data_IF_430695977828
#
_entry.id   IF_430695977828
#
_cell.length_a   1.000
_cell.length_b   1.000
_cell.length_c   1.000
_cell.angle_alpha   90.00
_cell.angle_beta   90.00
_cell.angle_gamma   90.00
#
_symmetry.space_group_name_H-M   'P 1'
#
loop_
_entity.id
_entity.type
_entity.pdbx_description
1 polymer ?
#
# COMPACT_ATOMS: atom_id res chain seq x y z
N UNK A 1 16.06 1.74 -67.90
CA UNK A 1 15.31 1.90 -67.26
C UNK A 1 16.11 1.00 -65.84
N UNK A 2 16.62 0.74 -65.75
CA UNK A 2 17.27 0.03 -63.98
C UNK A 2 18.39 0.82 -63.30
N UNK A 3 18.31 1.79 -63.81
CA UNK A 3 19.51 2.81 -63.27
C UNK A 3 19.32 4.11 -62.72
N UNK A 4 17.60 4.53 -62.34
CA UNK A 4 17.34 5.46 -62.19
C UNK A 4 17.38 5.06 -60.89
N UNK A 5 16.74 3.91 -60.63
CA UNK A 5 15.70 3.73 -58.79
C UNK A 5 17.02 3.63 -57.60
N UNK A 6 18.25 3.08 -57.71
CA UNK A 6 19.16 3.08 -56.75
C UNK A 6 20.14 4.11 -56.96
N UNK A 7 19.45 5.43 -57.47
CA UNK A 7 19.99 6.87 -57.33
C UNK A 7 19.30 7.41 -56.53
N UNK A 8 18.10 7.35 -56.39
CA UNK A 8 17.06 7.89 -55.68
C UNK A 8 16.39 7.38 -54.75
N UNK A 9 16.45 5.96 -54.23
CA UNK A 9 16.35 5.53 -52.93
C UNK A 9 17.81 5.08 -52.18
N UNK A 10 19.20 5.18 -52.78
CA UNK A 10 20.43 4.68 -51.72
C UNK A 10 20.50 5.97 -50.71
N UNK A 11 19.98 6.95 -50.62
CA UNK A 11 20.00 7.40 -49.61
C UNK A 11 19.02 7.49 -48.69
N UNK A 12 17.81 7.33 -49.10
CA UNK A 12 16.93 6.39 -47.99
C UNK A 12 17.68 5.37 -47.28
N UNK A 13 17.66 4.44 -48.16
CA UNK A 13 18.07 3.14 -47.58
C UNK A 13 19.32 3.14 -46.66
N UNK A 14 20.36 4.27 -46.93
CA UNK A 14 21.48 4.63 -46.26
C UNK A 14 21.14 4.98 -44.99
N UNK A 15 20.08 6.23 -44.83
CA UNK A 15 19.37 6.78 -43.58
C UNK A 15 18.92 5.48 -42.81
N UNK A 16 17.92 5.28 -43.53
CA UNK A 16 16.99 3.71 -43.05
C UNK A 16 18.28 2.76 -41.93
N UNK A 17 19.33 2.68 -42.86
CA UNK A 17 20.25 1.33 -42.14
C UNK A 17 20.66 2.43 -41.16
N UNK A 18 21.19 3.25 -41.17
CA UNK A 18 21.48 4.40 -39.88
C UNK A 18 20.88 4.51 -38.90
N UNK A 19 19.77 4.65 -39.17
CA UNK A 19 18.49 4.95 -38.19
C UNK A 19 18.15 3.25 -37.31
N UNK A 20 18.15 1.89 -38.45
CA UNK A 20 18.45 1.07 -37.65
C UNK A 20 19.42 0.45 -36.65
N UNK A 21 20.69 0.94 -37.22
CA UNK A 21 21.93 0.63 -36.55
C UNK A 21 21.69 1.78 -34.96
N UNK A 22 21.37 2.69 -35.01
CA UNK A 22 21.31 3.68 -34.15
C UNK A 22 20.24 2.87 -33.11
N UNK A 23 19.08 2.31 -33.43
CA UNK A 23 18.14 1.80 -32.40
C UNK A 23 18.40 0.52 -31.97
N UNK A 24 18.99 -0.04 -33.20
CA UNK A 24 20.09 -1.78 -32.23
C UNK A 24 21.27 -1.01 -31.35
N UNK A 25 21.75 -0.18 -31.60
CA UNK A 25 23.28 0.41 -30.27
C UNK A 25 22.02 0.72 -28.90
N UNK A 26 21.32 1.47 -29.11
CA UNK A 26 20.07 2.06 -28.28
C UNK A 26 19.67 0.53 -27.25
N UNK A 27 19.05 0.32 -28.19
CA UNK A 27 18.38 -1.53 -27.25
C UNK A 27 19.24 -2.31 -26.61
N UNK A 28 20.42 -2.72 -27.31
CA UNK A 28 21.91 -3.18 -26.44
C UNK A 28 22.49 -1.80 -25.29
N UNK A 29 22.51 -0.90 -25.65
CA UNK A 29 22.81 0.00 -24.47
C UNK A 29 22.05 -0.02 -23.18
N UNK A 30 20.59 -0.47 -23.70
CA UNK A 30 19.77 -0.39 -22.55
C UNK A 30 19.61 -2.07 -22.10
N UNK A 31 19.97 -2.70 -22.39
CA UNK A 31 20.50 -4.02 -21.53
C UNK A 31 21.65 -4.41 -20.60
N UNK A 32 21.24 -4.89 -19.65
CA UNK A 32 22.02 -4.82 -18.06
C UNK A 32 21.32 -6.38 -17.58
N UNK A 33 21.76 -7.02 -16.52
CA UNK A 33 21.75 -8.19 -15.79
C UNK A 33 21.30 -7.52 -14.60
N UNK A 34 21.82 -5.92 -14.53
CA UNK A 34 20.85 -5.83 -13.22
C UNK A 34 19.77 -4.73 -13.20
N UNK A 35 19.11 -4.60 -12.32
CA UNK A 35 17.80 -3.22 -12.59
C UNK A 35 18.52 -1.58 -12.19
N UNK A 36 19.70 -1.79 -11.60
CA UNK A 36 20.67 -0.22 -11.13
C UNK A 36 21.20 -1.00 -9.89
N UNK A 37 21.10 0.85 -9.27
CA UNK A 37 22.19 0.50 -7.77
C UNK A 37 21.20 2.01 -6.89
N UNK A 38 21.33 0.74 -5.79
CA UNK A 38 21.19 1.69 -4.26
C UNK A 38 22.04 1.87 -3.48
N UNK A 39 21.63 2.74 -2.36
CA UNK A 39 22.78 3.06 -1.51
C UNK A 39 22.90 1.57 -0.43
N UNK A 40 23.78 1.29 -0.06
CA UNK A 40 23.87 0.11 0.91
C UNK A 40 22.69 0.46 2.05
N UNK A 41 22.84 1.54 2.96
CA UNK A 41 21.55 1.60 3.89
C UNK A 41 19.91 2.11 3.11
N UNK A 42 19.87 1.62 2.22
CA UNK A 42 18.86 1.92 1.63
C UNK A 42 17.46 1.39 2.96
N UNK A 43 16.75 1.95 2.91
CA UNK A 43 15.13 1.74 3.68
C UNK A 43 14.37 0.85 3.00
N UNK A 44 14.23 1.66 1.81
CA UNK A 44 13.28 0.97 1.17
C UNK A 44 13.95 1.15 -0.70
N UNK A 45 13.03 0.16 -1.40
CA UNK A 45 13.28 0.36 -2.86
C UNK A 45 11.96 0.03 -3.81
N UNK A 46 11.78 1.09 -4.66
CA UNK A 46 10.77 0.61 -5.79
C UNK A 46 11.50 0.18 -6.85
N UNK A 47 11.38 -1.04 -7.94
CA UNK A 47 11.97 -1.50 -9.00
C UNK A 47 11.14 -1.59 -9.76
N UNK A 48 10.88 -1.54 -10.74
CA UNK A 48 10.94 -1.74 -12.46
C UNK A 48 11.32 -1.86 -13.20
N UNK A 49 11.34 -3.25 -13.80
CA UNK A 49 12.05 -4.00 -14.89
C UNK A 49 12.14 -3.07 -16.64
N UNK A 50 10.34 -2.72 -16.92
CA UNK A 50 10.17 -1.81 -17.51
C UNK A 50 8.91 -0.91 -17.08
N UNK A 51 9.44 -0.13 -16.67
CA UNK A 51 8.46 1.08 -15.98
C UNK A 51 7.55 1.82 -17.10
N UNK A 52 8.12 1.26 -18.07
CA UNK A 52 7.21 2.47 -19.78
C UNK A 52 6.24 0.93 -19.56
N UNK A 53 6.25 -0.01 -19.56
CA UNK A 53 5.32 -1.42 -19.94
C UNK A 53 4.58 -2.06 -18.77
N UNK A 54 4.80 -1.16 -17.21
CA UNK A 54 4.14 -1.00 -16.94
C UNK A 54 3.14 -0.02 -16.58
N UNK A 55 3.22 1.23 -16.61
CA UNK A 55 2.34 2.38 -16.98
C UNK A 55 1.44 2.08 -18.09
N UNK A 56 2.10 1.70 -19.39
CA UNK A 56 1.38 1.40 -20.54
C UNK A 56 0.26 0.39 -20.25
N UNK A 57 0.49 -0.33 -19.25
CA UNK A 57 -0.56 -1.29 -19.65
C UNK A 57 -1.36 -1.39 -17.86
N UNK A 58 -0.83 0.12 -17.11
CA UNK A 58 -1.61 0.32 -15.91
C UNK A 58 -2.50 1.14 -16.63
N UNK A 59 -2.67 1.75 -17.47
CA UNK A 59 -3.30 2.62 -18.32
C UNK A 59 -4.37 2.21 -19.41
N UNK A 60 -4.12 0.88 -19.35
CA UNK A 60 -5.14 -0.15 -19.96
C UNK A 60 -6.30 -0.95 -19.14
N UNK A 61 -5.93 -0.10 -17.82
CA UNK A 61 -6.79 -1.12 -16.97
C UNK A 61 -8.03 0.29 -16.47
N UNK A 62 -9.34 -0.35 -15.43
CA UNK A 62 -9.89 0.36 -15.24
C UNK A 62 -9.02 1.73 -14.60
N UNK A 63 -8.36 1.00 -13.08
CA UNK A 63 -7.90 1.67 -12.23
C UNK A 63 -6.82 2.71 -12.12
N UNK A 64 -6.07 2.69 -13.70
CA UNK A 64 -5.45 3.30 -14.30
C UNK A 64 -5.88 4.18 -15.24
N UNK A 65 -7.08 4.18 -15.47
CA UNK A 65 -7.62 4.94 -16.30
C UNK A 65 -8.22 6.21 -15.04
N UNK A 66 -8.73 5.34 -14.26
CA UNK A 66 -9.66 6.35 -13.19
C UNK A 66 -8.84 6.92 -12.28
N UNK A 67 -7.24 6.81 -12.10
CA UNK A 67 -6.42 7.28 -11.33
C UNK A 67 -6.39 8.61 -12.66
N UNK A 68 -6.33 8.13 -13.78
CA UNK A 68 -5.71 9.43 -14.58
C UNK A 68 -6.06 10.67 -14.65
N UNK A 69 -7.76 10.16 -14.22
CA UNK A 69 -8.68 11.40 -14.04
C UNK A 69 -8.62 11.86 -12.61
N UNK A 70 -8.44 11.27 -11.85
CA UNK A 70 -8.40 11.76 -9.93
C UNK A 70 -7.02 12.47 -9.73
N UNK A 71 -5.87 11.84 -10.26
CA UNK A 71 -4.54 12.86 -10.24
C UNK A 71 -4.50 13.94 -11.01
N UNK A 72 -5.36 13.95 -12.52
CA UNK A 72 -4.90 15.03 -13.40
C UNK A 72 -4.39 16.05 -13.22
N UNK A 73 -4.75 16.63 -11.89
CA UNK A 73 -3.96 18.33 -11.52
C UNK A 73 -2.44 17.98 -11.12
N UNK A 74 -2.58 17.20 -10.03
CA UNK A 74 -1.06 16.62 -9.24
C UNK A 74 -0.30 16.06 -10.59
N UNK A 75 -0.75 14.93 -11.49
CA UNK A 75 0.08 14.70 -13.12
C UNK A 75 0.39 15.85 -13.53
N UNK A 76 -0.52 16.58 -13.75
CA UNK A 76 -0.61 17.69 -14.74
C UNK A 76 0.93 18.99 -14.51
N UNK A 77 0.44 19.19 -12.71
CA UNK A 77 1.84 19.92 -11.89
C UNK A 77 2.90 19.17 -12.24
N UNK A 78 3.07 18.09 -11.56
CA UNK A 78 4.35 17.24 -12.04
C UNK A 78 4.94 17.18 -13.37
N UNK A 79 4.13 17.02 -14.27
CA UNK A 79 4.24 16.77 -15.57
C UNK A 79 5.05 18.78 -16.40
N UNK A 80 4.31 19.48 -15.99
CA UNK A 80 4.45 20.60 -16.21
C UNK A 80 6.05 21.41 -15.63
N UNK A 81 5.96 20.99 -14.19
CA UNK A 81 7.51 21.41 -13.54
C UNK A 81 8.79 20.30 -14.07
N UNK A 82 8.55 19.34 -14.33
CA UNK A 82 9.45 17.98 -14.76
C UNK A 82 9.73 18.50 -16.46
N UNK A 83 8.62 18.80 -17.15
CA UNK A 83 8.98 20.05 -18.41
C UNK A 83 9.96 21.03 -18.36
N UNK A 84 9.37 21.91 -17.47
CA UNK A 84 10.29 23.16 -17.32
C UNK A 84 11.70 22.70 -16.90
N UNK A 85 12.00 21.99 -16.27
CA UNK A 85 13.26 21.48 -15.76
C UNK A 85 14.49 20.72 -16.59
N UNK A 86 13.28 19.89 -17.28
CA UNK A 86 14.37 18.99 -18.10
C UNK A 86 14.13 19.27 -19.58
N UNK A 87 13.24 19.83 -19.67
CA UNK A 87 12.62 20.64 -21.24
C UNK A 87 12.12 19.66 -22.10
N UNK A 88 12.16 18.27 -21.23
CA UNK A 88 11.24 17.02 -21.99
C UNK A 88 9.96 16.84 -21.44
N UNK A 89 8.96 17.14 -22.39
CA UNK A 89 7.58 15.94 -22.31
C UNK A 89 7.78 14.74 -21.93
N UNK A 90 7.12 14.01 -19.93
CA UNK A 90 7.44 12.98 -20.15
C UNK A 90 5.82 12.07 -20.93
N UNK A 91 6.64 11.63 -21.74
CA UNK A 91 5.33 10.74 -22.33
C UNK A 91 6.03 9.23 -22.47
N UNK A 92 5.26 8.08 -22.42
CA UNK A 92 5.78 6.73 -21.96
C UNK A 92 6.71 6.67 -23.63
N UNK A 93 7.15 7.25 -24.29
CA UNK A 93 7.81 6.85 -25.26
C UNK A 93 8.85 7.69 -25.48
N UNK A 94 8.93 8.88 -24.90
CA UNK A 94 9.78 9.77 -24.32
C UNK A 94 10.46 9.22 -23.40
N UNK A 95 10.25 8.78 -22.36
CA UNK A 95 10.95 8.14 -21.11
C UNK A 95 11.40 6.68 -21.76
N UNK A 96 10.88 6.11 -22.47
CA UNK A 96 11.52 5.02 -23.14
C UNK A 96 12.96 5.16 -23.52
N UNK A 97 12.53 6.39 -24.57
CA UNK A 97 14.10 6.84 -25.66
C UNK A 97 15.01 7.28 -24.50
N UNK A 98 14.99 8.18 -23.54
CA UNK A 98 15.74 9.05 -22.41
C UNK A 98 16.38 8.45 -21.69
N UNK A 99 14.80 7.58 -20.57
CA UNK A 99 15.87 7.26 -19.85
C UNK A 99 15.81 5.55 -19.68
N UNK A 100 15.62 4.85 -20.78
CA UNK A 100 15.61 3.38 -20.68
C UNK A 100 13.95 2.95 -19.93
N UNK A 101 14.33 1.70 -20.11
CA UNK A 101 13.14 0.67 -19.46
C UNK A 101 13.43 0.40 -17.85
N UNK A 102 14.50 0.56 -17.94
CA UNK A 102 14.53 -0.08 -15.75
C UNK A 102 14.49 1.33 -15.35
N UNK A 103 13.77 1.09 -14.02
CA UNK A 103 13.78 2.11 -13.21
C UNK A 103 13.89 1.35 -11.92
N UNK A 104 14.91 2.49 -11.08
CA UNK A 104 14.98 1.93 -9.07
C UNK A 104 14.80 3.36 -8.94
N UNK A 105 13.86 3.70 -7.75
CA UNK A 105 13.85 4.31 -6.96
C UNK A 105 13.97 3.90 -5.48
N UNK A 106 14.97 4.55 -5.08
CA UNK A 106 15.66 4.18 -3.30
C UNK A 106 15.44 5.30 -2.64
N UNK A 107 14.67 4.98 -0.99
CA UNK A 107 15.17 5.81 0.40
C UNK A 107 16.16 5.51 1.09
N UNK A 108 17.13 6.28 1.54
CA UNK A 108 18.02 6.27 2.34
C UNK A 108 18.14 7.05 3.34
N UNK A 109 18.89 7.11 4.30
CA UNK A 109 19.38 8.00 5.14
C UNK A 109 19.99 9.10 4.88
N UNK A 110 20.66 8.98 3.35
CA UNK A 110 21.17 9.98 2.81
C UNK A 110 20.46 10.94 1.50
N UNK A 111 19.03 10.24 1.83
CA UNK A 111 18.40 10.93 0.96
C UNK A 111 17.52 10.15 -0.14
N UNK A 112 16.31 10.27 -1.17
CA UNK A 112 15.78 9.81 -1.79
C UNK A 112 16.54 10.10 -3.44
N UNK A 113 16.59 9.05 -4.47
CA UNK A 113 17.13 9.19 -5.27
C UNK A 113 16.22 7.99 -6.11
N UNK A 114 16.92 8.14 -7.56
CA UNK A 114 16.40 6.89 -8.92
C UNK A 114 17.73 6.62 -10.00
N UNK A 115 17.53 5.44 -10.10
CA UNK A 115 18.86 5.03 -11.08
C UNK A 115 17.83 4.59 -12.32
N UNK A 116 17.95 4.52 -12.98
CA UNK A 116 17.63 4.39 -14.86
C UNK A 116 19.18 4.33 -15.14
N UNK A 117 18.49 3.01 -16.54
CA UNK A 117 19.35 2.99 -17.77
C UNK A 117 19.26 3.67 -18.59
N UNK A 118 20.02 4.99 -18.91
CA UNK A 118 19.72 5.54 -20.31
C UNK A 118 19.87 5.77 -21.52
N UNK A 119 19.36 5.56 -23.00
CA UNK A 119 19.71 5.12 -24.09
C UNK A 119 20.79 6.36 -24.56
N UNK A 120 20.83 5.91 -26.18
CA UNK A 120 22.37 6.46 -26.80
C UNK A 120 22.20 8.05 -26.61
N UNK A 121 20.92 8.80 -26.63
CA UNK A 121 20.58 10.24 -26.74
C UNK A 121 21.09 10.70 -25.51
N UNK A 122 20.55 10.54 -24.19
CA UNK A 122 21.53 11.37 -22.80
C UNK A 122 22.77 10.63 -22.79
N UNK A 123 23.34 9.58 -23.42
CA UNK A 123 24.64 9.40 -23.17
C UNK A 123 25.72 10.15 -24.74
N UNK A 124 25.18 10.20 -25.25
CA UNK A 124 25.90 11.51 -26.31
C UNK A 124 25.68 12.78 -25.76
N UNK A 125 24.60 13.49 -24.90
CA UNK A 125 24.65 14.94 -24.34
C UNK A 125 25.52 14.84 -23.21
N UNK A 126 26.09 13.84 -22.54
CA UNK A 126 26.74 14.01 -21.62
C UNK A 126 27.95 13.99 -22.10
N UNK A 127 28.77 12.98 -23.55
CA UNK A 127 29.56 12.87 -24.00
C UNK A 127 30.03 14.62 -24.65
N UNK A 128 29.39 14.89 -25.14
CA UNK A 128 28.99 16.67 -25.81
C UNK A 128 29.64 17.69 -24.84
N UNK A 129 29.12 17.54 -23.48
CA UNK A 129 29.24 17.92 -22.20
C UNK A 129 30.74 17.85 -22.10
N UNK A 130 30.66 16.67 -22.09
CA UNK A 130 32.64 16.27 -21.50
C UNK A 130 33.54 17.07 -22.22
N UNK A 131 33.46 16.90 -23.66
CA UNK A 131 33.59 17.44 -24.54
C UNK A 131 33.94 19.26 -24.27
N UNK A 132 33.05 19.92 -24.30
CA UNK A 132 33.09 21.22 -23.73
C UNK A 132 33.83 21.47 -23.11
N UNK A 133 33.24 21.06 -21.32
CA UNK A 133 33.46 21.08 -20.26
C UNK A 133 34.89 20.62 -19.51
N UNK A 134 35.42 20.11 -20.29
CA UNK A 134 36.55 18.58 -19.76
C UNK A 134 35.63 17.69 -18.50
N UNK A 135 36.75 16.95 -18.42
CA UNK A 135 36.87 15.97 -17.14
C UNK A 135 36.23 16.71 -16.00
N UNK A 136 34.97 15.85 -15.16
CA UNK A 136 34.95 16.65 -13.73
C UNK A 136 34.41 15.35 -12.85
N UNK A 137 35.03 15.63 -11.94
CA UNK A 137 34.58 14.16 -11.08
C UNK A 137 33.61 14.39 -10.34
N UNK A 138 32.62 13.06 -10.37
CA UNK A 138 31.11 13.46 -9.98
C UNK A 138 31.17 13.31 -8.73
N UNK A 139 30.29 13.53 -7.59
CA UNK A 139 28.89 13.83 -8.58
C UNK A 139 28.64 15.47 -9.18
N UNK A 140 27.86 14.79 -10.53
CA UNK A 140 27.88 16.12 -11.33
C UNK A 140 26.46 17.02 -10.58
N UNK A 141 26.08 18.57 -11.08
CA UNK A 141 25.15 18.91 -10.85
C UNK A 141 24.25 19.58 -12.20
N UNK A 142 22.73 19.35 -12.13
CA UNK A 142 22.38 20.36 -13.48
C UNK A 142 20.39 20.55 -12.38
N UNK A 143 20.44 21.81 -12.82
CA UNK A 143 19.11 22.49 -11.93
C UNK A 143 18.66 21.93 -10.98
N UNK A 144 19.50 22.02 -10.26
CA UNK A 144 18.81 21.83 -8.49
C UNK A 144 19.49 20.01 -8.33
N UNK A 145 19.34 19.44 -9.31
CA UNK A 145 19.67 17.67 -8.80
C UNK A 145 20.86 17.22 -9.47
N UNK A 146 21.73 16.43 -8.39
CA UNK A 146 22.62 15.70 -8.38
C UNK A 146 22.69 14.49 -9.32
N UNK A 147 23.43 13.90 -10.19
CA UNK A 147 23.88 12.84 -10.87
C UNK A 147 25.04 12.44 -10.85
N UNK A 148 25.44 11.10 -11.20
CA UNK A 148 26.31 10.82 -11.35
C UNK A 148 26.09 9.15 -12.66
N UNK A 149 27.20 9.03 -13.25
CA UNK A 149 26.93 7.65 -14.13
C UNK A 149 27.74 6.32 -13.27
N UNK A 150 27.50 5.03 -13.28
CA UNK A 150 28.02 3.90 -12.50
C UNK A 150 27.35 2.75 -13.64
N UNK A 151 28.79 2.39 -14.14
CA UNK A 151 28.10 0.85 -15.04
C UNK A 151 27.15 1.24 -16.76
N UNK A 152 27.14 2.58 -16.88
CA UNK A 152 26.02 2.57 -17.79
C UNK A 152 24.89 3.10 -17.23
N UNK A 153 24.42 3.17 -15.91
CA UNK A 153 23.29 3.24 -15.20
C UNK A 153 23.58 4.88 -14.59
N UNK A 154 22.20 5.86 -14.61
CA UNK A 154 22.01 7.32 -14.23
C UNK A 154 21.90 7.23 -12.93
N UNK A 155 22.38 7.14 -12.08
CA UNK A 155 22.17 7.52 -10.77
C UNK A 155 21.65 9.40 -10.76
N UNK A 156 20.53 9.57 -10.28
CA UNK A 156 20.24 10.90 -9.84
C UNK A 156 19.24 11.45 -8.29
N UNK A 157 19.57 12.35 -7.84
CA UNK A 157 19.07 12.42 -6.67
C UNK A 157 18.87 14.01 -6.55
N UNK A 158 18.41 14.53 -5.42
CA UNK A 158 18.38 16.01 -4.97
C UNK A 158 19.18 15.97 -4.21
N UNK A 159 19.91 15.21 -3.29
CA UNK A 159 20.86 15.13 -2.14
C UNK A 159 21.91 14.28 -3.08
N UNK A 160 23.35 15.47 -2.76
CA UNK A 160 24.77 15.06 -3.20
C UNK A 160 25.23 13.76 -2.64
N UNK A 161 24.76 13.47 -1.34
CA UNK A 161 25.50 12.37 -0.44
C UNK A 161 24.45 11.55 -0.61
N UNK A 162 23.27 11.29 -1.42
CA UNK A 162 23.08 10.25 -2.06
C UNK A 162 23.53 9.72 -3.04
N UNK A 163 23.79 10.54 -4.17
CA UNK A 163 24.83 10.08 -5.49
C UNK A 163 25.82 9.41 -4.92
N UNK A 164 26.18 10.06 -3.98
CA UNK A 164 28.30 9.70 -3.47
C UNK A 164 28.21 8.68 -2.77
N UNK A 165 27.26 8.08 -2.19
CA UNK A 165 26.72 6.96 -1.43
C UNK A 165 26.30 6.01 -2.43
N UNK A 166 25.60 5.75 -3.66
CA UNK A 166 25.58 5.12 -4.10
C UNK A 166 27.25 4.81 -5.12
N UNK A 167 28.22 5.69 -5.51
CA UNK A 167 28.86 5.61 -6.00
C UNK A 167 30.26 4.34 -5.40
N UNK A 168 29.96 5.32 -3.86
CA UNK A 168 31.24 4.63 -3.15
C UNK A 168 31.11 2.86 -2.70
N UNK A 169 29.58 2.25 -2.39
CA UNK A 169 28.88 1.11 -1.68
C UNK A 169 27.72 0.89 -2.36
N UNK A 170 27.55 1.38 -3.47
CA UNK A 170 26.03 1.01 -3.96
C UNK A 170 26.07 -0.40 -4.05
N UNK A 171 24.91 -1.10 -3.55
CA UNK A 171 24.44 -2.06 -4.04
C UNK A 171 23.91 -2.23 -5.47
N UNK A 172 24.04 -3.34 -5.74
CA UNK A 172 23.98 -3.90 -7.44
C UNK A 172 22.08 -4.62 -7.16
N UNK A 173 20.92 -3.91 -7.78
CA UNK A 173 19.90 -4.68 -7.39
C UNK A 173 19.44 -5.17 -9.00
N UNK A 174 19.00 -6.80 -8.43
CA UNK A 174 19.13 -7.80 -9.43
C UNK A 174 17.55 -7.52 -10.04
N UNK A 175 17.29 -7.91 -10.72
CA UNK A 175 15.69 -7.57 -11.97
C UNK A 175 15.35 -9.49 -10.62
N UNK A 176 14.11 -8.51 -10.52
CA UNK A 176 13.02 -9.65 -10.07
C UNK A 176 11.55 -9.38 -11.11
N UNK A 177 10.73 -10.51 -10.92
CA UNK A 177 9.36 -10.63 -11.63
C UNK A 177 9.58 -10.19 -13.18
N UNK A 178 7.77 -9.35 -13.17
CA UNK A 178 7.37 -9.68 -14.76
C UNK A 178 7.87 -8.32 -15.12
N UNK A 179 7.88 -8.08 -16.89
CA UNK A 179 8.24 -6.76 -17.42
C UNK A 179 6.89 -5.42 -17.00
N UNK A 180 5.71 -6.34 -16.67
CA UNK A 180 4.26 -5.52 -16.16
C UNK A 180 3.94 -5.18 -14.56
N UNK A 181 5.20 -5.14 -13.97
CA UNK A 181 4.99 -5.46 -12.23
C UNK A 181 6.09 -4.04 -11.73
N UNK A 182 5.35 -3.68 -10.78
CA UNK A 182 6.28 -2.96 -9.82
C UNK A 182 6.54 -3.82 -8.82
N UNK A 183 8.29 -3.92 -8.18
CA UNK A 183 8.21 -4.64 -6.67
C UNK A 183 8.47 -3.34 -6.26
N UNK A 184 8.20 -3.03 -4.84
CA UNK A 184 8.51 -2.38 -3.52
C UNK A 184 9.06 -3.43 -2.80
N UNK A 185 10.10 -3.08 -1.70
CA UNK A 185 10.79 -3.60 -0.79
C UNK A 185 11.35 -2.79 0.10
N UNK A 186 11.13 -3.39 1.26
CA UNK A 186 11.48 -2.76 2.83
C UNK A 186 12.48 -3.35 3.39
N UNK A 187 13.99 -2.51 4.10
CA UNK A 187 14.68 -3.11 4.27
C UNK A 187 14.83 -2.53 5.92
N UNK A 188 14.81 -3.69 7.26
CA UNK A 188 14.61 -3.73 8.26
C UNK A 188 14.13 -4.38 9.10
N UNK A 189 13.60 -3.93 10.19
CA UNK A 189 12.52 -4.93 10.84
C UNK A 189 11.24 -5.31 10.22
N UNK A 190 11.46 -6.48 10.41
CA UNK A 190 9.93 -6.84 9.83
C UNK A 190 10.15 -6.20 8.00
N UNK A 191 11.30 -6.85 7.20
CA UNK A 191 11.68 -7.38 6.01
C UNK A 191 10.58 -7.48 5.35
N UNK A 192 9.82 -6.80 4.17
CA UNK A 192 8.87 -7.34 3.07
C UNK A 192 9.31 -7.04 1.84
N UNK A 193 8.51 -7.76 0.92
CA UNK A 193 8.44 -7.54 -0.60
C UNK A 193 7.06 -7.81 -1.02
N UNK A 194 6.67 -6.77 -1.81
CA UNK A 194 5.50 -6.57 -2.69
C UNK A 194 5.55 -6.84 -3.64
N UNK A 195 5.28 -7.37 -4.88
CA UNK A 195 5.02 -6.99 -6.08
C UNK A 195 3.44 -6.79 -7.05
N UNK A 196 3.33 -5.55 -7.66
CA UNK A 196 1.94 -5.30 -7.93
C UNK A 196 1.74 -5.66 -9.42
N UNK A 197 1.57 -6.18 -10.19
CA UNK A 197 0.87 -6.14 -11.47
C UNK A 197 -0.02 -5.28 -12.57
N UNK A 198 0.43 -4.68 -13.43
CA UNK A 198 -0.43 -3.70 -14.13
C UNK A 198 -1.74 -4.48 -14.64
N UNK A 199 -2.18 -5.41 -14.04
CA UNK A 199 -3.67 -6.01 -14.86
C UNK A 199 -4.80 -5.52 -14.32
N UNK A 200 -6.06 -6.10 -14.55
CA UNK A 200 -7.57 -5.80 -13.88
C UNK A 200 -7.12 -6.12 -12.78
N UNK A 201 -7.93 -5.24 -11.56
CA UNK A 201 -7.53 -5.93 -10.19
C UNK A 201 -6.27 -5.64 -9.93
N UNK A 202 -5.32 -5.04 -10.00
CA UNK A 202 -3.85 -4.95 -9.79
C UNK A 202 -3.55 -6.23 -9.11
N UNK A 203 -3.60 -7.57 -9.19
CA UNK A 203 -3.00 -8.58 -8.53
C UNK A 203 -1.55 -8.11 -8.01
N UNK A 204 -1.62 -8.48 -6.82
CA UNK A 204 -0.41 -8.45 -5.90
C UNK A 204 -0.21 -9.38 -5.31
N UNK A 205 1.29 -9.79 -5.23
CA UNK A 205 1.89 -11.31 -4.33
C UNK A 205 3.04 -10.47 -3.49
N UNK A 206 3.37 -11.11 -2.39
CA UNK A 206 4.74 -10.53 -1.87
C UNK A 206 4.93 -11.80 -0.18
N UNK A 207 5.79 -11.25 0.31
CA UNK A 207 6.02 -12.00 1.45
C UNK A 207 6.63 -10.83 2.49
N UNK A 208 5.95 -11.05 3.62
CA UNK A 208 6.72 -10.34 4.98
C UNK A 208 7.34 -11.60 6.12
N UNK A 209 8.57 -10.94 6.51
CA UNK A 209 9.12 -11.61 8.06
C UNK A 209 8.31 -11.73 8.72
N UNK A 210 7.41 -12.86 9.40
CA UNK A 210 6.41 -12.55 10.38
C UNK A 210 6.49 -14.16 11.58
N UNK A 211 6.67 -13.55 12.75
CA UNK A 211 5.91 -14.96 13.65
C UNK A 211 4.78 -15.57 14.04
N UNK A 212 4.32 -15.86 12.46
CA UNK A 212 3.14 -16.47 12.43
C UNK A 212 2.77 -17.72 12.23
N UNK A 213 2.53 -18.98 12.46
CA UNK A 213 2.73 -20.41 12.21
C UNK A 213 1.69 -20.65 11.10
N UNK A 214 2.07 -21.58 10.48
CA UNK A 214 0.57 -22.27 9.94
C UNK A 214 0.02 -23.49 10.88
N UNK A 215 -1.64 -23.04 10.56
CA UNK A 215 -2.41 -23.97 11.13
C UNK A 215 -4.02 -24.31 10.16
N UNK A 216 -4.21 -25.22 10.97
CA UNK A 216 -5.42 -26.35 10.26
C UNK A 216 -6.83 -25.92 11.19
N UNK A 217 -8.06 -25.71 10.82
CA UNK A 217 -8.34 -25.44 9.88
C UNK A 217 -8.57 -24.21 9.12
N UNK A 218 -9.17 -24.33 7.63
CA UNK A 218 -9.37 -23.05 7.01
C UNK A 218 -9.61 -21.72 8.19
N UNK A 219 -9.10 -20.77 7.48
CA UNK A 219 -10.33 -18.82 8.38
C UNK A 219 -11.78 -19.07 7.70
N UNK A 220 -12.29 -18.94 8.14
CA UNK A 220 -14.37 -18.35 7.99
C UNK A 220 -14.90 -17.26 8.41
N UNK A 221 -14.17 -16.47 9.55
CA UNK A 221 -14.28 -14.86 9.73
C UNK A 221 -14.47 -13.91 8.47
N UNK A 222 -13.18 -14.06 7.66
CA UNK A 222 -12.45 -12.74 6.89
C UNK A 222 -13.48 -12.09 6.10
N UNK A 223 -14.64 -13.03 5.79
CA UNK A 223 -15.67 -12.64 4.42
C UNK A 223 -17.17 -12.77 5.37
N UNK A 224 -16.92 -13.02 7.14
CA UNK A 224 -18.46 -12.72 7.64
C UNK A 224 -18.75 -11.56 7.87
N UNK A 225 -18.39 -10.79 7.56
CA UNK A 225 -19.21 -9.40 8.16
C UNK A 225 -20.33 -8.85 7.54
N UNK A 226 -21.56 -8.75 8.22
CA UNK A 226 -22.83 -8.27 7.89
C UNK A 226 -22.57 -7.30 7.12
N UNK A 227 -21.91 -6.23 7.58
CA UNK A 227 -21.42 -4.54 6.90
C UNK A 227 -20.12 -4.68 6.17
N UNK A 228 -19.85 -4.07 5.04
CA UNK A 228 -18.54 -4.07 4.61
C UNK A 228 -17.71 -3.40 5.73
N UNK A 229 -16.70 -3.82 6.60
CA UNK A 229 -15.36 -3.18 7.06
C UNK A 229 -14.89 -1.91 5.95
N UNK A 230 -14.34 -1.02 6.96
CA UNK A 230 -13.33 0.30 6.44
C UNK A 230 -12.21 -1.40 6.28
N UNK A 231 -11.73 -1.85 7.09
CA UNK A 231 -10.42 -2.63 7.57
C UNK A 231 -10.67 -3.31 8.20
N UNK A 232 -10.67 -5.02 7.73
CA UNK A 232 -10.47 -6.45 8.37
C UNK A 232 -9.03 -7.36 8.64
N UNK A 233 -8.75 -7.60 9.86
CA UNK A 233 -7.60 -8.28 9.74
C UNK A 233 -8.15 -9.70 10.51
N UNK A 234 -8.23 -10.87 9.88
CA UNK A 234 -8.51 -12.27 10.50
C UNK A 234 -7.64 -13.04 10.72
N UNK A 235 -6.75 -13.33 11.94
CA UNK A 235 -5.74 -14.32 12.13
C UNK A 235 -6.61 -15.36 12.98
N UNK A 236 -5.34 -16.65 13.02
CA UNK A 236 -5.93 -17.65 14.22
C UNK A 236 -5.84 -17.18 15.57
N UNK A 237 -4.73 -16.48 15.71
CA UNK A 237 -4.53 -16.28 17.40
C UNK A 237 -4.51 -15.11 17.41
N UNK A 238 -5.12 -14.55 18.91
CA UNK A 238 -4.60 -12.89 19.08
C UNK A 238 -3.40 -12.94 19.25
N UNK A 239 -2.07 -13.72 19.75
CA UNK A 239 -0.71 -13.38 19.09
C UNK A 239 -0.20 -13.07 17.88
N UNK A 240 -1.08 -13.27 16.82
CA UNK A 240 -0.88 -13.45 15.45
C UNK A 240 -1.46 -11.73 15.09
N UNK A 241 -2.36 -11.56 15.73
CA UNK A 241 -3.09 -10.06 15.78
C UNK A 241 -2.02 -9.43 15.95
N UNK A 242 -1.27 -9.24 17.32
CA UNK A 242 -0.74 -8.65 17.62
C UNK A 242 0.72 -8.41 16.98
N UNK A 243 1.26 -9.60 16.09
CA UNK A 243 2.35 -9.57 15.13
C UNK A 243 1.58 -8.88 14.12
N UNK A 244 0.98 -9.00 13.89
CA UNK A 244 0.59 -8.16 12.41
C UNK A 244 0.30 -7.06 12.34
N UNK A 245 -0.45 -6.29 13.81
CA UNK A 245 -0.17 -4.90 14.12
C UNK A 245 0.76 -4.50 14.58
N UNK A 246 1.82 -5.51 14.76
CA UNK A 246 3.39 -4.81 15.27
C UNK A 246 3.98 -4.71 13.83
N UNK A 247 3.51 -5.34 12.70
CA UNK A 247 4.59 -5.35 11.34
C UNK A 247 3.52 -4.07 10.89
N UNK A 248 2.09 -3.79 11.27
CA UNK A 248 1.56 -2.51 10.41
C UNK A 248 2.34 -1.00 11.20
N UNK A 249 2.36 -1.35 12.31
CA UNK A 249 2.90 0.15 13.02
C UNK A 249 3.78 0.82 12.56
N UNK A 250 5.05 0.89 11.67
CA UNK A 250 5.93 1.61 11.50
C UNK A 250 5.52 2.50 9.72
N UNK A 251 4.35 1.54 9.38
CA UNK A 251 3.58 1.93 8.42
C UNK A 251 2.51 3.29 8.98
N UNK A 252 1.38 3.54 10.25
CA UNK A 252 0.92 4.27 10.90
C UNK A 252 2.07 5.26 11.63
N UNK A 253 2.88 5.06 12.05
CA UNK A 253 4.02 5.75 12.42
C UNK A 253 3.88 6.72 11.36
N UNK A 254 4.97 6.82 10.53
CA UNK A 254 5.41 7.59 9.46
C UNK A 254 3.92 7.88 8.17
N UNK A 255 2.81 7.43 8.60
CA UNK A 255 1.43 7.87 8.09
C UNK A 255 0.69 9.23 9.09
N UNK A 256 1.01 9.09 10.44
CA UNK A 256 0.25 9.29 11.52
C UNK A 256 1.35 10.84 12.00
N UNK A 257 0.14 11.83 11.97
CA UNK A 257 1.06 12.81 12.71
C UNK A 257 1.62 12.87 14.23
N UNK A 258 2.60 13.58 14.72
CA UNK A 258 3.11 13.70 16.00
C UNK A 258 1.52 13.81 16.91
N UNK A 259 1.01 14.56 16.48
CA UNK A 259 -0.74 15.29 17.34
C UNK A 259 -1.10 13.99 17.57
N UNK A 260 -1.26 13.28 16.67
CA UNK A 260 -2.82 11.91 16.74
C UNK A 260 -1.37 10.92 17.41
N UNK A 261 -0.20 10.52 17.57
CA UNK A 261 0.57 9.69 18.45
C UNK A 261 -0.04 10.00 19.88
N UNK A 262 0.31 11.39 19.85
CA UNK A 262 -0.24 11.81 21.61
C UNK A 262 -1.64 11.93 21.91
N UNK A 263 -1.83 12.18 21.20
CA UNK A 263 -3.86 11.46 21.21
C UNK A 263 -3.82 10.66 21.73
N UNK A 264 -3.35 9.51 20.68
CA UNK A 264 -3.50 8.07 20.96
C UNK A 264 -3.47 7.50 22.26
N UNK A 265 -1.87 8.32 22.64
CA UNK A 265 -1.03 7.58 23.97
C UNK A 265 -1.92 8.38 25.04
N UNK A 266 -2.49 9.73 25.07
CA UNK A 266 -3.54 10.52 26.10
C UNK A 266 -4.64 9.36 26.37
N UNK A 267 -5.39 9.17 25.11
CA UNK A 267 -6.05 8.28 24.98
C UNK A 267 -5.79 6.58 26.25
N UNK A 268 -5.33 5.89 25.44
CA UNK A 268 -4.33 5.20 25.99
C UNK A 268 -3.79 4.84 27.65
N UNK A 269 -3.18 5.78 27.57
CA UNK A 269 -3.03 6.13 29.58
C UNK A 269 -4.00 6.54 30.26
N UNK A 270 -5.44 6.83 29.51
CA UNK A 270 -6.58 7.30 30.37
C UNK A 270 -7.56 6.30 29.97
N UNK A 271 -7.46 5.12 29.19
CA UNK A 271 -8.12 3.92 29.28
C UNK A 271 -7.87 3.15 30.52
N UNK A 272 -7.02 3.27 30.84
CA UNK A 272 -6.30 2.52 32.14
C UNK A 272 -6.83 0.79 31.91
N UNK A 273 -6.87 0.18 30.81
CA UNK A 273 -6.94 -1.11 30.59
C UNK A 273 -6.35 -2.07 31.27
N UNK A 274 -6.97 -3.22 32.39
CA UNK A 274 -6.03 -3.35 33.01
C UNK A 274 -5.55 -4.86 31.98
N UNK A 275 -4.12 -5.65 32.60
CA UNK A 275 -4.32 -6.91 31.78
C UNK A 275 -4.96 -8.03 31.76
N UNK A 276 -5.38 -8.63 31.04
CA UNK A 276 -6.03 -9.81 30.76
C UNK A 276 -5.26 -10.77 31.58
N UNK A 277 -6.34 -11.47 32.12
CA UNK A 277 -5.82 -12.57 32.84
C UNK A 277 -4.75 -13.52 31.96
N UNK A 278 -4.24 -14.18 32.26
CA UNK A 278 -3.53 -15.33 31.84
C UNK A 278 -3.92 -16.46 31.23
N UNK A 279 -3.87 -16.55 29.75
CA UNK A 279 -4.70 -17.89 29.06
C UNK A 279 -6.04 -17.10 28.64
N UNK A 280 -6.35 -15.96 28.57
CA UNK A 280 -7.58 -15.69 28.07
C UNK A 280 -7.80 -15.75 26.59
N UNK A 281 -6.82 -15.76 25.96
CA UNK A 281 -6.81 -16.49 24.54
C UNK A 281 -6.70 -18.47 24.61
N UNK A 282 -7.11 -18.73 25.45
CA UNK A 282 -7.57 -19.94 25.87
C UNK A 282 -8.87 -20.09 25.04
N UNK A 283 -8.98 -21.14 23.84
CA UNK A 283 -10.46 -21.75 23.24
C UNK A 283 -10.68 -20.95 22.23
N UNK A 284 -9.76 -19.59 21.90
CA UNK A 284 -9.84 -19.23 20.52
C UNK A 284 -9.48 -20.10 19.60
N UNK A 285 -10.17 -20.49 18.60
CA UNK A 285 -9.00 -20.81 17.49
C UNK A 285 -9.32 -19.73 15.86
N UNK A 286 -10.12 -18.61 16.02
CA UNK A 286 -9.89 -17.89 14.68
C UNK A 286 -10.18 -16.25 15.32
N UNK A 287 -9.70 -15.25 15.22
CA UNK A 287 -10.34 -13.92 15.70
C UNK A 287 -10.30 -12.80 14.25
N UNK A 288 -10.92 -12.38 14.31
CA UNK A 288 -11.17 -11.27 13.79
C UNK A 288 -11.32 -9.61 14.01
N UNK A 289 -10.53 -8.48 13.55
CA UNK A 289 -10.64 -7.25 14.05
C UNK A 289 -11.07 -6.65 13.07
N UNK A 290 -12.12 -5.49 12.91
CA UNK A 290 -12.37 -4.65 11.87
C UNK A 290 -12.63 -3.68 12.22
N UNK A 291 -12.33 -2.35 11.57
CA UNK A 291 -12.66 -1.36 11.64
C UNK A 291 -14.02 -0.96 10.73
N UNK A 292 -14.68 -0.43 11.19
CA UNK A 292 -16.24 -0.18 10.85
C UNK A 292 -16.94 0.83 10.44
N UNK A 293 -16.08 1.78 11.27
CA UNK A 293 -16.07 3.19 10.71
C UNK A 293 -15.37 4.06 11.52
N UNK A 294 -15.70 5.33 11.46
CA UNK A 294 -15.40 6.63 12.36
C UNK A 294 -15.45 7.47 12.59
N UNK A 295 -16.03 7.92 13.61
CA UNK A 295 -16.86 9.08 14.58
C UNK A 295 -16.58 10.41 14.21
N UNK A 296 -17.20 11.60 13.23
CA UNK A 296 -15.73 12.40 12.92
C UNK A 296 -16.64 13.71 13.58
N UNK A 297 -18.02 14.03 14.14
CA UNK A 297 -18.56 15.08 14.93
C UNK A 297 -18.37 15.06 16.53
N UNK A 298 -17.52 14.52 17.04
CA UNK A 298 -16.49 14.00 18.45
C UNK A 298 -15.88 15.30 17.99
N UNK A 299 -14.94 15.59 19.39
CA UNK A 299 -13.91 16.87 19.34
C UNK A 299 -12.72 16.18 18.49
N UNK A 300 -12.35 14.80 18.39
CA UNK A 300 -11.55 14.07 17.49
C UNK A 300 -12.11 13.28 16.97
N UNK A 301 -11.91 12.40 16.03
CA UNK A 301 -12.03 11.52 15.36
C UNK A 301 -12.15 10.00 16.33
N UNK A 302 -13.23 9.13 16.15
CA UNK A 302 -13.03 7.94 17.01
C UNK A 302 -13.43 6.92 16.49
N UNK A 303 -12.65 5.63 16.20
CA UNK A 303 -12.32 4.56 15.49
C UNK A 303 -13.65 3.85 16.12
N UNK A 304 -14.68 3.06 15.82
CA UNK A 304 -15.58 2.33 15.69
C UNK A 304 -14.90 0.34 15.19
N UNK A 305 -14.63 -0.14 16.41
CA UNK A 305 -14.11 -1.09 16.46
C UNK A 305 -14.94 -2.66 16.54
N UNK A 306 -15.01 -3.75 15.88
CA UNK A 306 -15.63 -4.10 16.57
C UNK A 306 -14.22 -5.99 15.84
N UNK A 307 -14.59 -6.67 17.42
CA UNK A 307 -13.37 -8.17 17.23
C UNK A 307 -14.59 -9.23 17.08
N UNK A 308 -14.30 -10.41 16.72
CA UNK A 308 -15.33 -11.05 16.39
C UNK A 308 -14.18 -12.44 17.36
N UNK A 309 -14.42 -13.19 18.04
CA UNK A 309 -13.51 -14.13 19.24
C UNK A 309 -14.25 -15.84 18.74
N UNK A 310 -13.87 -17.17 17.39
CA UNK A 310 -14.46 -17.75 17.78
C UNK A 310 -13.63 -19.03 18.61
N UNK A 311 -14.54 -19.61 19.13
CA UNK A 311 -13.89 -20.42 20.71
C UNK A 311 -14.55 -21.85 20.20
N UNK A 312 -13.55 -22.45 20.41
CA UNK A 312 -14.12 -24.22 20.91
C UNK A 312 -15.79 -24.53 21.94
N UNK A 313 -15.93 -23.16 22.37
CA UNK A 313 -16.52 -23.33 23.84
C UNK A 313 -17.27 -21.89 24.44
N UNK A 314 -18.27 -20.94 23.97
CA UNK A 314 -18.39 -20.29 23.71
C UNK A 314 -19.48 -19.94 25.44
N UNK A 315 -20.22 -21.04 25.72
CA UNK A 315 -20.46 -20.96 26.41
C UNK A 315 -19.61 -20.47 27.88
N UNK A 316 -18.41 -20.36 27.86
CA UNK A 316 -17.57 -19.72 29.32
C UNK A 316 -18.01 -18.21 28.81
N UNK A 317 -17.39 -17.72 30.20
CA UNK A 317 -17.43 -16.34 30.18
C UNK A 317 -16.44 -15.66 29.24
N UNK A 318 -17.03 -14.35 28.79
CA UNK A 318 -16.18 -13.42 27.78
C UNK A 318 -14.54 -12.97 27.94
N UNK A 319 -13.75 -13.74 27.06
CA UNK A 319 -12.45 -13.73 26.63
C UNK A 319 -11.96 -12.28 27.62
N UNK A 320 -12.59 -11.09 27.27
CA UNK A 320 -11.98 -9.75 27.77
C UNK A 320 -13.04 -9.08 28.89
N UNK A 321 -13.75 -10.22 29.84
CA UNK A 321 -14.56 -9.70 30.89
C UNK A 321 -13.76 -9.55 31.94
N UNK A 322 -12.61 -9.39 32.17
CA UNK A 322 -11.40 -9.48 33.14
C UNK A 322 -11.34 -7.57 32.87
N UNK A 323 -11.60 -6.78 31.69
CA UNK A 323 -10.94 -5.48 31.54
C UNK A 323 -12.44 -4.92 32.72
N UNK A 324 -13.79 -5.25 32.52
CA UNK A 324 -14.77 -5.14 33.61
C UNK A 324 -14.46 -4.90 34.77
N UNK A 325 -13.24 -5.24 35.48
CA UNK A 325 -12.91 -5.41 36.87
C UNK A 325 -12.58 -4.53 37.78
N UNK A 326 -11.81 -3.64 36.64
CA UNK A 326 -11.37 -2.31 37.05
C UNK A 326 -12.40 -0.93 36.62
N UNK A 327 -13.54 -1.22 35.72
CA UNK A 327 -14.50 0.12 35.35
C UNK A 327 -15.38 0.05 35.66
N UNK A 328 -16.44 0.84 35.45
CA UNK A 328 -18.10 0.45 35.98
C UNK A 328 -18.67 0.19 34.64
N UNK A 329 -18.94 -0.75 35.27
CA UNK A 329 -19.48 -1.92 33.99
C UNK A 329 -21.19 -2.77 34.62
N UNK A 330 -21.58 -2.67 33.33
CA UNK A 330 -23.52 -2.53 33.18
C UNK A 330 -23.59 -3.90 32.31
N UNK A 331 -24.39 -4.68 33.23
CA UNK A 331 -25.15 -5.84 32.57
C UNK A 331 -25.92 -4.92 31.19
N UNK A 332 -26.00 -5.72 30.06
CA UNK A 332 -26.43 -6.13 29.12
C UNK A 332 -26.62 -7.05 28.20
N UNK A 333 -28.29 -6.87 26.96
CA UNK A 333 -28.23 -8.05 26.46
C UNK A 333 -28.04 -7.56 25.02
N UNK A 334 -28.01 -8.52 24.30
CA UNK A 334 -27.03 -8.48 23.02
C UNK A 334 -28.25 -9.53 22.58
N UNK A 335 -28.89 -9.79 21.34
CA UNK A 335 -29.69 -10.50 20.76
C UNK A 335 -30.07 -11.76 21.43
N UNK A 336 -30.69 -11.34 22.67
CA UNK A 336 -31.33 -12.60 23.66
C UNK A 336 -30.33 -13.06 24.70
N UNK A 337 -28.33 -12.77 24.22
CA UNK A 337 -27.38 -13.13 24.92
C UNK A 337 -27.40 -11.75 26.18
N UNK A 338 -26.78 -12.80 26.88
CA UNK A 338 -26.15 -11.83 28.69
C UNK A 338 -24.51 -10.75 27.85
N UNK A 339 -24.27 -9.91 28.16
CA UNK A 339 -23.21 -9.06 28.08
C UNK A 339 -22.94 -8.19 28.64
N UNK A 340 -21.85 -7.56 28.72
CA UNK A 340 -21.46 -5.94 29.04
C UNK A 340 -21.47 -4.72 28.64
N UNK A 341 -21.45 -3.53 28.90
CA UNK A 341 -21.42 -2.21 28.68
C UNK A 341 -20.42 -1.50 29.56
N UNK A 342 -19.05 -1.09 29.01
CA UNK A 342 -18.02 -0.76 29.94
C UNK A 342 -17.91 0.82 28.91
N UNK A 343 -18.49 1.77 29.67
CA UNK A 343 -17.82 2.58 29.53
C UNK A 343 -16.61 2.98 29.41
N UNK A 344 -15.74 3.63 28.10
CA UNK A 344 -14.26 4.07 28.70
C UNK A 344 -14.20 5.74 28.19
N UNK A 345 -14.55 5.92 27.44
CA UNK A 345 -14.56 7.68 26.67
C UNK A 345 -16.01 8.41 27.17
N UNK A 346 -16.58 8.26 28.38
CA UNK A 346 -18.25 8.85 28.05
C UNK A 346 -19.40 8.18 27.64
N UNK A 347 -19.72 8.60 27.39
CA UNK A 347 -20.92 7.99 26.17
C UNK A 347 -20.33 7.40 24.49
N UNK A 348 -19.53 8.25 24.39
CA UNK A 348 -18.80 8.16 22.36
C UNK A 348 -18.16 7.18 22.80
N UNK A 349 -17.46 6.25 23.71
CA UNK A 349 -16.61 4.99 23.32
C UNK A 349 -17.03 3.82 24.65
N UNK A 350 -17.83 3.09 24.30
CA UNK A 350 -17.78 2.33 25.28
C UNK A 350 -17.64 0.47 24.69
N UNK A 351 -17.09 0.36 25.27
CA UNK A 351 -16.72 -1.29 24.83
C UNK A 351 -17.84 -2.16 25.03
N UNK A 352 -18.49 -2.49 24.29
CA UNK A 352 -19.67 -3.65 24.53
C UNK A 352 -18.76 -4.83 24.22
N UNK A 353 -19.41 -6.16 25.15
CA UNK A 353 -18.93 -7.55 25.10
C UNK A 353 -20.30 -8.06 24.94
N UNK A 354 -20.27 -8.86 24.20
CA UNK A 354 -21.25 -10.51 24.25
C UNK A 354 -20.53 -11.44 23.50
N UNK A 355 -21.91 -12.13 22.86
CA UNK A 355 -22.30 -13.51 22.31
C UNK A 355 -22.64 -13.31 21.54
N UNK A 356 -22.56 -14.58 20.27
CA UNK A 356 -23.48 -14.80 19.65
C UNK A 356 -23.10 -16.35 18.68
N UNK A 357 -24.08 -17.39 19.41
CA UNK A 357 -23.60 -18.72 18.97
C UNK A 357 -22.55 -19.12 19.75
N UNK A 358 -21.46 -19.31 19.28
CA UNK A 358 -20.43 -19.83 19.06
C UNK A 358 -19.04 -19.01 19.58
N UNK A 359 -19.51 -17.44 19.15
CA UNK A 359 -18.51 -16.38 18.57
C UNK A 359 -18.61 -15.18 19.78
N UNK A 360 -17.39 -15.24 20.27
CA UNK A 360 -17.32 -13.64 21.34
C UNK A 360 -17.10 -12.61 20.81
N UNK A 361 -18.04 -11.93 20.87
CA UNK A 361 -18.34 -10.24 20.30
C UNK A 361 -17.78 -9.42 21.04
N UNK A 362 -16.76 -8.60 20.95
CA UNK A 362 -16.45 -6.87 21.27
C UNK A 362 -16.61 -5.73 20.32
N UNK A 363 -17.22 -4.59 20.60
CA UNK A 363 -17.42 -3.46 19.72
C UNK A 363 -17.00 -2.43 20.80
N UNK A 364 -16.95 -1.02 20.00
CA UNK A 364 -16.50 0.03 20.40
C UNK A 364 -17.93 1.16 20.80
N UNK A 365 -19.33 0.24 20.47
CA UNK A 365 -20.34 0.92 19.89
C UNK A 365 -21.38 -0.21 20.38
N UNK A 366 -22.53 0.74 21.40
CA UNK A 366 -23.84 0.01 21.17
C UNK A 366 -24.81 -0.49 20.15
N UNK A 367 -24.26 0.46 18.87
CA UNK A 367 -25.38 0.19 18.02
C UNK A 367 -25.07 -0.99 16.76
N UNK A 368 -23.49 -0.93 17.06
CA UNK A 368 -22.72 -1.85 16.01
C UNK A 368 -22.83 -3.24 17.12
N UNK A 369 -22.65 -3.02 18.28
CA UNK A 369 -22.89 -4.50 19.15
C UNK A 369 -24.18 -5.02 18.60
N UNK A 370 -25.20 -4.39 18.98
CA UNK A 370 -26.14 -4.67 19.14
C UNK A 370 -26.97 -5.46 16.89
N UNK A 371 -25.96 -4.32 16.13
CA UNK A 371 -26.94 -5.07 14.80
C UNK A 371 -26.12 -6.41 14.88
N UNK A 372 -24.34 -6.49 15.41
CA UNK A 372 -23.63 -7.54 14.75
C UNK A 372 -24.07 -8.87 15.58
N UNK A 373 -24.61 -8.93 16.73
CA UNK A 373 -25.74 -10.05 18.12
C UNK A 373 -26.90 -10.28 17.06
N UNK A 374 -27.28 -9.53 16.03
CA UNK A 374 -28.76 -9.71 15.56
C UNK A 374 -28.46 -10.40 14.16
N UNK A 375 -27.33 -9.84 13.23
CA UNK A 375 -26.88 -10.12 11.70
C UNK A 375 -25.52 -11.32 11.85
N UNK A 376 -25.85 -12.73 12.55
CA UNK A 376 -24.81 -13.83 11.97
C UNK A 376 -24.28 -13.75 10.41
N UNK A 377 -23.18 -13.67 9.74
CA UNK A 377 -22.54 -14.82 8.50
C UNK A 377 -21.65 -15.94 9.00
N UNK A 378 -21.68 -16.55 7.84
CA UNK A 378 -20.32 -18.04 8.18
C UNK A 378 -20.18 -17.18 6.66
N UNK A 379 -18.60 -16.83 7.01
CA UNK A 379 -17.76 -16.64 5.44
C UNK A 379 -17.25 -18.08 5.14
N UNK A 380 -16.95 -17.61 3.29
CA UNK A 380 -16.63 -19.01 2.94
C UNK A 380 -15.20 -19.53 3.64
N UNK A 381 -14.71 -20.87 3.85
CA UNK A 381 -13.77 -21.15 4.23
C UNK A 381 -12.31 -20.58 2.97
N UNK A 382 -11.57 -20.07 4.24
CA UNK A 382 -10.21 -19.27 3.17
C UNK A 382 -8.76 -19.85 3.11
N UNK A 383 -8.13 -20.79 2.85
CA UNK A 383 -6.68 -21.73 2.77
C UNK A 383 -5.66 -20.44 3.00
N UNK A 384 -5.84 -20.10 4.74
CA UNK A 384 -5.03 -19.09 4.69
C UNK A 384 -4.73 -19.65 6.43
N UNK A 385 -3.29 -18.49 6.97
CA UNK A 385 -2.73 -18.40 8.48
C UNK A 385 -3.32 -16.77 8.62
N UNK A 386 -3.69 -15.65 8.05
CA UNK A 386 -4.06 -14.77 8.08
C UNK A 386 -4.94 -14.04 6.69
N UNK A 387 -5.78 -13.14 6.41
CA UNK A 387 -6.33 -12.38 6.08
C UNK A 387 -6.46 -10.74 5.76
N UNK A 388 -5.94 -10.02 5.01
CA UNK A 388 -6.70 -8.77 5.19
C UNK A 388 -7.80 -8.29 4.16
N UNK A 389 -8.73 -7.79 4.81
CA UNK A 389 -9.67 -7.34 3.69
C UNK A 389 -9.55 -5.73 4.11
N UNK A 390 -9.78 -5.01 2.73
CA UNK A 390 -10.16 -3.74 2.94
C UNK A 390 -11.08 -3.06 1.78
N UNK A 391 -11.88 -2.27 2.38
CA UNK A 391 -13.50 -1.87 1.47
C UNK A 391 -12.92 -0.28 0.98
N UNK A 392 -13.35 0.11 -0.27
CA UNK A 392 -12.22 0.82 -0.43
C UNK A 392 -13.36 2.26 -0.33
N UNK A 393 -14.73 1.65 -0.60
CA UNK A 393 -16.18 2.29 -0.51
C UNK A 393 -15.80 3.17 0.98
N UNK A 394 -16.24 2.76 1.86
CA UNK A 394 -16.37 3.17 2.71
C UNK A 394 -14.87 3.67 3.90
N UNK A 395 -13.87 3.02 3.30
CA UNK A 395 -12.63 4.24 2.96
C UNK A 395 -12.71 5.28 2.72
N UNK A 396 -12.60 5.47 1.82
CA UNK A 396 -12.71 6.96 0.80
C UNK A 396 -14.25 7.54 1.03
N UNK A 397 -15.31 7.42 1.36
CA UNK A 397 -16.35 8.13 2.76
C UNK A 397 -16.15 8.85 4.09
N UNK A 398 -15.06 7.66 4.84
CA UNK A 398 -14.36 8.24 6.01
C UNK A 398 -13.62 9.18 6.01
N UNK A 399 -12.15 9.00 4.31
CA UNK A 399 -11.43 10.17 4.04
C UNK A 399 -11.83 11.35 3.63
N UNK A 400 -13.12 11.37 3.24
CA UNK A 400 -13.87 12.53 3.00
C UNK A 400 -14.65 13.13 4.06
N UNK A 401 -14.90 12.11 4.83
CA UNK A 401 -15.36 13.04 6.21
C UNK A 401 -14.44 13.38 7.33
N UNK A 402 -12.98 12.79 7.34
CA UNK A 402 -12.30 13.14 7.98
C UNK A 402 -11.02 14.57 7.36
N UNK A 403 -11.32 14.85 5.99
CA UNK A 403 -10.91 16.01 5.20
C UNK A 403 -11.82 16.72 5.64
N UNK A 404 -13.12 16.39 5.55
CA UNK A 404 -14.00 17.89 5.87
C UNK A 404 -13.81 18.43 7.47
N UNK A 405 -13.45 17.58 8.21
CA UNK A 405 -13.80 18.08 9.67
C UNK A 405 -12.28 18.06 10.06
N UNK A 406 -10.92 18.12 9.09
CA UNK A 406 -9.94 18.01 9.61
C UNK A 406 -9.07 18.94 10.30
N UNK A 407 -9.35 20.41 9.52
CA UNK A 407 -9.25 21.57 10.02
C UNK A 407 -9.87 22.05 11.74
N UNK A 408 -10.82 21.36 12.07
CA UNK A 408 -11.47 21.36 12.99
C UNK A 408 -10.65 20.97 14.46
N UNK A 409 -10.19 20.01 14.06
CA UNK A 409 -8.86 19.33 14.66
C UNK A 409 -7.61 19.98 14.77
N UNK A 410 -7.48 20.81 13.97
CA UNK A 410 -6.37 20.96 13.50
C UNK A 410 -5.20 20.22 12.91
N UNK A 411 -5.33 18.63 12.49
CA UNK A 411 -4.42 17.72 11.79
C UNK A 411 -3.55 18.21 10.29
N UNK A 412 -4.47 19.21 9.68
CA UNK A 412 -3.88 19.37 8.36
C UNK A 412 -2.94 21.30 8.86
N UNK A 413 -1.29 21.16 9.31
CA UNK A 413 -0.58 22.21 9.20
C UNK A 413 -0.43 22.93 7.70
N UNK A 414 -1.21 22.10 6.38
CA UNK A 414 -1.37 23.14 5.51
C UNK A 414 -2.09 24.17 5.74
N UNK A 415 -1.75 25.31 4.53
CA UNK A 415 -2.98 26.83 4.75
C UNK A 415 -3.90 25.40 4.37
N UNK A 416 -5.00 26.09 5.08
CA UNK A 416 -6.42 25.45 4.83
C UNK A 416 -6.67 25.49 4.09
N UNK A 417 -7.12 24.34 3.39
CA UNK A 417 -7.19 23.86 2.05
C UNK A 417 -8.33 24.68 1.48
N UNK A 418 -8.45 25.68 0.56
CA UNK A 418 -9.21 26.88 1.07
C UNK A 418 -10.40 25.85 -0.12
N UNK A 419 -10.67 24.81 -0.63
CA UNK A 419 -11.62 24.07 -0.98
C UNK A 419 -10.94 22.27 -0.69
N UNK A 420 -11.39 21.83 0.05
CA UNK A 420 -11.64 20.70 0.27
C UNK A 420 -12.31 19.66 -1.04
N UNK A 421 -13.25 20.28 -1.23
CA UNK A 421 -13.64 19.86 -2.92
C UNK A 421 -13.08 19.76 -3.61
N UNK A 422 -11.41 20.28 -3.75
CA UNK A 422 -10.67 19.91 -4.46
C UNK A 422 -10.04 18.20 -4.63
N UNK A 423 -9.63 17.77 -3.23
CA UNK A 423 -10.10 16.10 -2.82
C UNK A 423 -10.85 15.00 -4.11
N UNK A 424 -12.13 15.97 -3.91
CA UNK A 424 -13.54 14.92 -4.13
C UNK A 424 -13.10 14.14 -5.07
N UNK A 425 -12.24 14.00 -6.12
CA UNK A 425 -12.06 13.35 -7.27
C UNK A 425 -11.11 12.20 -6.75
N UNK A 426 -10.55 12.49 -6.00
CA UNK A 426 -9.40 11.71 -5.49
C UNK A 426 -10.33 10.88 -4.16
N UNK A 427 -11.31 11.25 -3.57
CA UNK A 427 -12.29 10.22 -2.87
C UNK A 427 -13.06 9.52 -3.74
N UNK A 428 -13.32 10.07 -4.85
CA UNK A 428 -14.27 9.38 -5.56
C UNK A 428 -13.36 8.17 -5.98
N UNK A 429 -12.57 8.24 -6.93
CA UNK A 429 -11.37 7.33 -7.55
C UNK A 429 -11.15 6.41 -6.18
N UNK A 430 -10.86 6.89 -4.68
CA UNK A 430 -10.61 5.37 -4.01
C UNK A 430 -11.83 5.05 -3.53
N UNK A 431 -12.70 5.35 -3.66
CA UNK A 431 -14.26 4.74 -3.32
C UNK A 431 -14.79 4.10 -4.27
N UNK A 432 -14.21 4.25 -5.46
CA UNK A 432 -14.68 3.30 -7.14
C UNK A 432 -13.72 2.26 -6.77
N UNK A 433 -12.64 1.90 -6.36
CA UNK A 433 -11.20 0.91 -6.59
C UNK A 433 -12.58 -0.45 -5.89
N UNK A 434 -12.77 -0.48 -5.16
CA UNK A 434 -14.11 -1.96 -4.85
C UNK A 434 -13.27 -2.52 -3.48
N UNK A 435 -12.94 -3.70 -3.64
CA UNK A 435 -12.35 -4.00 -2.30
C UNK A 435 -10.63 -4.65 -2.43
N UNK A 436 -9.69 -4.48 -1.45
CA UNK A 436 -8.74 -4.94 -1.33
C UNK A 436 -8.72 -6.45 -1.02
N UNK A 437 -8.26 -7.94 -1.07
CA UNK A 437 -8.29 -8.83 -0.94
C UNK A 437 -6.94 -9.48 -0.41
N UNK A 438 -6.26 -9.65 0.57
CA UNK A 438 -4.84 -10.21 0.63
C UNK A 438 -5.26 -11.81 1.45
N UNK A 439 -4.66 -12.96 1.13
CA UNK A 439 -4.91 -14.68 1.92
C UNK A 439 -3.57 -14.16 1.68
N UNK A 440 -2.78 -15.00 3.57
CA UNK A 440 -1.57 -15.13 3.70
C UNK A 440 -1.27 -16.27 4.07
N UNK A 441 0.10 -17.26 3.88
CA UNK A 441 -0.09 -18.46 4.35
C UNK A 441 1.55 -18.09 5.01
N UNK A 442 1.34 -18.83 5.94
CA UNK A 442 3.05 -19.25 7.05
C UNK A 442 3.74 -20.25 6.24
N UNK A 443 4.78 -19.48 6.14
CA UNK A 443 6.15 -20.70 5.51
C UNK A 443 7.53 -20.66 6.56
N UNK A 444 7.91 -21.07 7.05
CA UNK A 444 9.18 -21.20 7.61
C UNK A 444 9.73 -19.62 8.37
N UNK A 445 8.80 -18.87 9.26
CA UNK A 445 8.91 -17.81 9.67
C UNK A 445 8.79 -16.72 8.41
N UNK A 446 8.13 -16.71 7.60
CA UNK A 446 7.40 -15.90 6.44
C UNK A 446 6.34 -16.05 6.07
N UNK A 447 5.13 -15.31 6.15
CA UNK A 447 4.38 -14.89 5.46
C UNK A 447 4.26 -14.34 4.39
N UNK A 448 4.28 -15.12 3.36
CA UNK A 448 3.71 -15.42 1.89
C UNK A 448 2.14 -14.87 1.64
N UNK A 449 2.05 -13.91 0.83
CA UNK A 449 0.30 -13.77 -0.03
C UNK A 449 0.36 -13.41 -0.93
N UNK A 450 -0.74 -13.42 -1.19
CA UNK A 450 -1.30 -12.83 -2.71
C UNK A 450 -2.68 -12.50 -2.46
N UNK A 451 -2.88 -12.04 -3.76
CA UNK A 451 -4.58 -11.39 -3.88
C UNK A 451 -4.55 -10.62 -4.89
N UNK A 452 -5.29 -9.08 -4.38
CA UNK A 452 -5.53 -8.03 -5.45
C UNK A 452 -5.76 -6.89 -4.58
N UNK A 453 -4.96 -5.72 -4.91
CA UNK A 453 -5.60 -4.26 -4.42
C UNK A 453 -6.87 -3.81 -4.72
N UNK A 454 -7.38 -4.33 -5.74
CA UNK A 454 -8.87 -3.61 -6.53
C UNK A 454 -9.74 -4.38 -6.55
N UNK A 455 -10.57 -5.39 -6.62
CA UNK A 455 -11.88 -6.21 -7.03
C UNK A 455 -12.78 -5.43 -7.15
N UNK A 456 -14.20 -5.80 -8.33
CA UNK A 456 -15.40 -5.78 -7.69
C UNK A 456 -16.07 -6.13 -6.66
N UNK A 457 -16.77 -5.38 -5.78
CA UNK A 457 -17.50 -6.04 -4.73
C UNK A 457 -18.58 -6.99 -5.02
N UNK A 458 -18.34 -7.91 -4.59
CA UNK A 458 -20.23 -9.10 -4.69
C UNK A 458 -21.18 -8.35 -4.61
N UNK A 459 -22.23 -8.16 -5.57
CA UNK A 459 -23.36 -7.92 -5.08
C UNK A 459 -23.41 -8.61 -4.00
N UNK A 460 -24.62 -8.19 -2.89
CA UNK A 460 -25.00 -9.21 -1.83
C UNK A 460 -26.23 -9.89 -2.43
N UNK A 461 -26.15 -10.22 -3.57
CA UNK A 461 -27.35 -10.84 -3.86
C UNK A 461 -26.59 -12.26 -4.36
N UNK A 462 -25.85 -12.23 -5.28
CA UNK A 462 -25.19 -12.69 -6.12
C UNK A 462 -24.79 -14.71 -5.98
N UNK A 463 -24.59 -14.34 -4.46
CA UNK A 463 -23.95 -15.28 -3.66
C UNK A 463 -24.90 -16.86 -3.52
N UNK A 464 -26.00 -16.20 -3.40
CA UNK A 464 -27.46 -17.27 -3.46
C UNK A 464 -27.69 -18.46 -4.95
N UNK A 465 -27.26 -17.76 -6.02
CA UNK A 465 -27.56 -17.93 -7.37
C UNK A 465 -26.87 -18.84 -8.15
N UNK A 466 -25.65 -19.23 -7.05
CA UNK A 466 -24.44 -20.10 -7.68
C UNK A 466 -24.84 -21.90 -6.71
N UNK A 467 -25.45 -22.05 -6.04
CA UNK A 467 -26.01 -23.03 -5.47
C UNK A 467 -26.99 -23.75 -5.67
N UNK A 468 -27.61 -23.25 -7.16
CA UNK A 468 -28.76 -23.69 -7.77
C UNK A 468 -28.39 -24.89 -9.05
N UNK A 469 -27.19 -24.91 -9.56
CA UNK A 469 -26.71 -25.89 -10.79
C UNK A 469 -25.86 -26.66 -9.98
#
# INVERSE_FOLDING_TARGET
MKTGWARRWGPLLAAGLALGALVLTDAVLKTAQTAGFRPSGAQWTITAHDAGAFVAALAQTREGQDATKAFSEFIGEFQRKTRIQLGIRPTILRWRVWMGSRLVVASAPEGLGACVRPGLLLRAVEGCRRLWEGPKNPPFSYAGWYYAWRQGFLIVSLSKDYVAAVLQDGVAVRHEGRRDALHFRHFGPGEFQISVQAAPGLPVSGSIRARIEHKEPPLTLPDSWSKRPILALSVRKPADLAEAARLLAPWFDKACPDEWKRLIATAWDRWDVPPLSEGWENGITEISLALTGIITDSAFPVPTLVCVMRGTNAASAHPLAAIADNSPAYPAEWGGEPGLRIPWIGSDVTLCLGRAGSDWLAATREPVMAQWAAERREGDPIEADAALRLYWEPAGFTMRQIAQHAPQWKLLNFPALPDTRRLDPLFDFVSGLGHVALNAQARNGILAFDGFLTQPVPAPNDANSKKQK
#
